data_IF_613703350716
#
_entry.id   IF_613703350716
#
_cell.length_a   1.000
_cell.length_b   1.000
_cell.length_c   1.000
_cell.angle_alpha   90.00
_cell.angle_beta   90.00
_cell.angle_gamma   90.00
#
_symmetry.space_group_name_H-M   'P 1'
#
loop_
_entity.id
_entity.type
_entity.pdbx_description
1 polymer ?
#
# COMPACT_ATOMS: atom_id res chain seq x y z
N UNK A 1 29.22 -17.65 -11.41
CA UNK A 1 28.26 -17.73 -12.85
C UNK A 1 27.97 -16.12 -12.78
N UNK A 2 27.31 -15.80 -13.42
CA UNK A 2 25.89 -14.54 -13.94
C UNK A 2 24.81 -14.89 -15.30
N UNK A 3 24.04 -14.56 -14.81
CA UNK A 3 23.03 -13.83 -16.35
C UNK A 3 24.14 -13.66 -17.25
N UNK A 4 23.37 -14.45 -18.67
CA UNK A 4 24.07 -13.39 -19.55
C UNK A 4 24.22 -12.42 -19.80
N UNK A 5 22.95 -11.88 -19.94
CA UNK A 5 22.81 -10.83 -19.96
C UNK A 5 23.37 -9.64 -19.07
N UNK A 6 23.73 -10.30 -18.38
CA UNK A 6 24.65 -9.80 -17.08
C UNK A 6 26.05 -8.99 -16.87
N UNK A 7 26.82 -8.15 -16.46
CA UNK A 7 28.16 -7.88 -17.02
C UNK A 7 29.00 -8.96 -15.55
N UNK A 8 28.28 -8.58 -14.32
CA UNK A 8 29.21 -9.04 -12.70
C UNK A 8 28.60 -10.32 -12.77
N UNK A 9 29.71 -11.25 -11.93
CA UNK A 9 29.29 -12.38 -11.41
C UNK A 9 29.11 -12.45 -10.04
N UNK A 10 28.24 -13.69 -9.99
CA UNK A 10 27.98 -13.76 -8.49
C UNK A 10 29.31 -15.13 -8.28
N UNK A 11 29.80 -15.23 -6.88
CA UNK A 11 31.05 -16.28 -6.55
C UNK A 11 30.11 -17.05 -5.71
N UNK A 12 30.30 -18.55 -5.76
CA UNK A 12 30.12 -19.64 -4.93
C UNK A 12 31.36 -20.45 -4.54
N UNK A 13 31.64 -20.66 -2.89
CA UNK A 13 33.13 -21.73 -3.11
C UNK A 13 32.54 -22.91 -3.14
N UNK A 14 33.55 -24.16 -3.00
CA UNK A 14 32.79 -25.40 -3.09
C UNK A 14 34.22 -25.98 -3.05
N UNK A 15 33.98 -26.85 -1.56
CA UNK A 15 35.33 -28.45 -1.71
C UNK A 15 35.16 -29.43 -2.78
N UNK A 16 33.75 -29.62 -2.94
CA UNK A 16 32.91 -30.44 -3.69
C UNK A 16 33.52 -30.01 -4.94
N UNK A 17 33.67 -31.35 -6.01
CA UNK A 17 33.46 -31.26 -7.85
C UNK A 17 32.21 -30.96 -8.38
N UNK A 18 31.59 -30.97 -8.01
CA UNK A 18 29.84 -30.68 -8.03
C UNK A 18 29.51 -29.12 -7.62
N UNK A 19 28.53 -28.61 -7.60
CA UNK A 19 27.33 -27.62 -6.96
C UNK A 19 26.10 -27.39 -7.59
N UNK A 20 25.12 -27.74 -6.82
CA UNK A 20 24.26 -26.86 -6.88
C UNK A 20 23.37 -25.64 -6.83
N UNK A 21 23.08 -24.71 -7.39
CA UNK A 21 22.55 -23.42 -7.63
C UNK A 21 21.39 -22.90 -7.98
N UNK A 22 20.33 -23.06 -6.86
CA UNK A 22 19.07 -22.85 -6.53
C UNK A 22 18.77 -21.42 -7.20
N UNK A 23 17.56 -21.22 -6.79
CA UNK A 23 17.09 -19.36 -6.91
C UNK A 23 17.29 -18.82 -7.97
N UNK A 24 17.81 -19.56 -9.46
CA UNK A 24 17.56 -19.18 -10.93
C UNK A 24 16.73 -18.84 -11.61
N UNK A 25 16.38 -17.84 -11.71
CA UNK A 25 15.18 -17.31 -13.01
C UNK A 25 14.76 -18.73 -14.07
N UNK A 26 13.51 -19.24 -14.13
CA UNK A 26 13.59 -20.15 -15.05
C UNK A 26 13.78 -19.46 -16.78
N UNK A 27 13.99 -20.59 -17.44
CA UNK A 27 14.46 -19.52 -18.92
C UNK A 27 14.73 -19.11 -19.30
N UNK A 28 16.32 -18.59 -18.31
CA UNK A 28 17.02 -18.00 -18.30
C UNK A 28 18.53 -17.90 -18.48
N UNK A 29 19.37 -17.72 -19.76
CA UNK A 29 20.86 -18.30 -19.86
C UNK A 29 21.68 -17.69 -19.09
N UNK A 30 22.54 -18.19 -18.23
CA UNK A 30 23.86 -18.48 -17.37
C UNK A 30 24.84 -18.38 -17.56
N UNK A 31 25.96 -17.79 -17.74
CA UNK A 31 27.25 -18.05 -17.91
C UNK A 31 27.98 -18.65 -16.41
N UNK A 32 28.94 -19.55 -17.00
CA UNK A 32 29.52 -19.94 -15.34
C UNK A 32 31.00 -20.34 -15.71
N UNK A 33 32.13 -20.34 -15.03
CA UNK A 33 33.42 -20.52 -15.08
C UNK A 33 33.32 -20.90 -13.70
N UNK A 34 34.87 -21.91 -13.84
CA UNK A 34 35.49 -22.29 -12.31
C UNK A 34 36.50 -21.97 -12.62
N UNK A 35 37.24 -21.51 -10.83
CA UNK A 35 38.95 -21.84 -10.62
C UNK A 35 38.85 -22.19 -9.69
N UNK A 36 40.42 -22.61 -8.91
CA UNK A 36 40.54 -23.67 -8.24
C UNK A 36 41.58 -22.96 -7.11
N UNK A 37 41.41 -22.37 -5.58
CA UNK A 37 42.05 -21.43 -5.04
C UNK A 37 43.07 -22.83 -4.27
N UNK A 38 44.49 -22.21 -4.17
CA UNK A 38 45.22 -23.46 -3.43
C UNK A 38 45.57 -23.08 -1.90
N UNK A 39 45.89 -23.44 -0.82
CA UNK A 39 46.43 -23.55 0.63
C UNK A 39 46.54 -22.16 0.88
N UNK A 40 46.92 -21.41 -0.09
CA UNK A 40 47.57 -19.86 0.60
C UNK A 40 46.44 -19.17 -0.65
N UNK A 41 45.48 -19.37 -0.66
CA UNK A 41 44.23 -18.45 -1.40
C UNK A 41 44.38 -17.62 -2.55
N UNK A 42 45.34 -18.18 -3.73
CA UNK A 42 45.83 -18.23 -4.55
C UNK A 42 44.78 -18.70 -5.55
N UNK A 43 44.40 -18.00 -6.51
CA UNK A 43 43.35 -18.33 -7.82
C UNK A 43 44.22 -18.52 -8.64
N UNK A 44 43.32 -19.84 -9.90
CA UNK A 44 44.30 -20.18 -10.84
C UNK A 44 43.63 -19.51 -12.17
N UNK A 45 43.59 -18.98 -13.19
CA UNK A 45 43.28 -18.79 -13.88
C UNK A 45 41.73 -19.40 -14.48
N UNK A 46 40.57 -18.89 -14.69
CA UNK A 46 39.35 -19.48 -14.95
C UNK A 46 39.15 -20.11 -15.68
N UNK A 47 38.41 -21.22 -15.83
CA UNK A 47 38.06 -21.74 -17.24
C UNK A 47 37.38 -21.61 -18.40
N UNK A 48 37.11 -22.18 -19.28
CA UNK A 48 36.46 -21.55 -20.61
C UNK A 48 34.79 -21.05 -19.92
N UNK A 49 34.25 -20.11 -20.51
CA UNK A 49 32.64 -20.22 -20.31
C UNK A 49 32.20 -21.43 -20.16
N UNK A 50 31.11 -21.71 -19.99
CA UNK A 50 30.50 -22.44 -20.54
C UNK A 50 28.57 -21.69 -20.02
N UNK A 51 28.02 -21.51 -21.25
CA UNK A 51 26.34 -20.77 -21.00
C UNK A 51 25.51 -22.04 -21.15
N UNK A 52 24.47 -21.88 -20.07
CA UNK A 52 23.24 -22.92 -20.11
C UNK A 52 22.18 -22.18 -20.02
N UNK A 53 21.07 -22.68 -20.34
CA UNK A 53 19.53 -22.09 -20.58
C UNK A 53 18.86 -22.65 -19.41
N UNK A 54 18.61 -22.38 -18.06
CA UNK A 54 17.59 -22.98 -17.20
C UNK A 54 16.60 -23.45 -17.45
N UNK A 55 15.65 -24.98 -17.54
CA UNK A 55 14.72 -25.31 -17.83
C UNK A 55 13.67 -24.55 -17.56
N UNK A 56 12.06 -24.42 -17.94
CA UNK A 56 11.40 -23.44 -17.94
C UNK A 56 9.88 -25.19 -17.12
N UNK A 57 9.31 -24.17 -16.08
CA UNK A 57 8.09 -24.92 -15.46
C UNK A 57 7.33 -24.88 -16.40
N UNK A 58 6.72 -26.38 -17.33
CA UNK A 58 5.40 -26.55 -18.05
C UNK A 58 3.95 -26.46 -17.18
N UNK A 59 3.91 -26.81 -16.03
CA UNK A 59 3.25 -27.08 -14.81
C UNK A 59 2.47 -25.47 -14.47
N UNK A 60 1.29 -24.89 -14.33
CA UNK A 60 0.92 -24.21 -14.08
C UNK A 60 0.46 -23.99 -12.43
N UNK A 61 0.62 -23.32 -11.49
CA UNK A 61 0.45 -23.39 -9.97
C UNK A 61 -1.01 -24.14 -9.95
N UNK A 62 -1.22 -24.19 -9.05
CA UNK A 62 -2.99 -25.25 -8.44
C UNK A 62 -3.69 -23.44 -7.72
N UNK A 63 -4.82 -24.41 -8.35
CA UNK A 63 -6.11 -22.88 -7.87
C UNK A 63 -5.44 -22.19 -6.34
N UNK A 64 -5.46 -21.57 -6.37
CA UNK A 64 -5.79 -20.37 -4.83
C UNK A 64 -6.92 -21.24 -3.97
N UNK A 65 -6.59 -21.07 -2.79
CA UNK A 65 -7.73 -21.72 -1.50
C UNK A 65 -8.14 -20.75 -0.97
N UNK A 66 -8.96 -20.85 -0.40
CA UNK A 66 -9.07 -20.22 0.96
C UNK A 66 -9.49 -18.50 1.43
N UNK A 67 -9.83 -18.20 0.07
CA UNK A 67 -9.89 -16.75 -0.45
C UNK A 67 -11.24 -15.93 0.51
N UNK A 68 -11.04 -15.26 1.14
CA UNK A 68 -11.85 -14.23 1.86
C UNK A 68 -12.04 -12.74 1.68
N UNK A 69 -12.76 -12.14 2.03
CA UNK A 69 -12.99 -10.99 1.27
C UNK A 69 -13.73 -9.97 3.17
N UNK A 70 -13.12 -8.89 3.34
CA UNK A 70 -13.33 -8.62 4.60
C UNK A 70 -13.63 -6.71 3.98
N UNK A 71 -14.69 -6.31 4.19
CA UNK A 71 -14.85 -4.23 3.64
C UNK A 71 -14.44 -3.95 4.79
N UNK A 72 -13.80 -2.36 4.90
CA UNK A 72 -14.00 -1.44 5.88
C UNK A 72 -14.15 -0.35 5.02
N UNK A 73 -13.96 0.53 6.11
CA UNK A 73 -14.13 1.86 5.69
C UNK A 73 -13.43 2.05 4.06
N UNK A 74 -14.43 2.61 3.05
CA UNK A 74 -13.61 2.43 1.51
C UNK A 74 -12.32 1.25 1.77
N UNK A 75 -11.95 0.32 1.94
CA UNK A 75 -11.93 -0.52 1.88
C UNK A 75 -11.78 -2.03 1.59
N UNK A 76 -11.13 -2.94 0.98
CA UNK A 76 -11.81 -4.54 0.88
C UNK A 76 -10.33 -5.03 1.59
N UNK A 77 -10.13 -5.77 2.27
CA UNK A 77 -9.11 -6.99 2.29
C UNK A 77 -9.48 -7.98 1.70
N UNK A 78 -8.70 -8.34 0.92
CA UNK A 78 -8.70 -10.02 0.58
C UNK A 78 -7.39 -10.64 1.05
N UNK A 79 -7.89 -11.93 1.54
CA UNK A 79 -6.87 -12.72 2.06
C UNK A 79 -7.06 -14.27 1.42
N UNK A 80 -6.02 -14.84 1.11
CA UNK A 80 -5.72 -16.63 0.83
C UNK A 80 -5.21 -17.34 1.74
N UNK A 81 -5.15 -18.63 1.42
CA UNK A 81 -4.37 -19.64 2.09
C UNK A 81 -2.88 -19.66 0.46
N UNK A 82 -1.98 -19.70 1.48
CA UNK A 82 -0.41 -19.46 0.74
C UNK A 82 -0.82 -21.22 -0.57
N UNK A 83 -0.54 -21.22 -1.63
CA UNK A 83 0.53 -21.97 -2.72
C UNK A 83 1.57 -22.80 -1.89
N UNK A 84 1.87 -23.91 -2.17
CA UNK A 84 3.41 -24.92 -1.51
C UNK A 84 4.36 -25.30 -2.48
N UNK A 85 3.83 -24.52 -3.44
CA UNK A 85 4.59 -24.83 -4.43
C UNK A 85 5.80 -24.13 -4.40
N UNK A 86 7.29 -24.66 -5.00
CA UNK A 86 8.57 -24.51 -4.68
C UNK A 86 8.63 -23.37 -5.34
N UNK A 87 7.80 -23.26 -6.44
CA UNK A 87 8.54 -22.64 -8.11
C UNK A 87 6.89 -21.55 -7.52
N UNK A 88 6.24 -21.08 -6.58
CA UNK A 88 5.82 -19.88 -6.83
C UNK A 88 6.38 -18.69 -6.42
N UNK A 89 5.85 -17.95 -7.60
CA UNK A 89 6.15 -16.19 -7.67
C UNK A 89 5.24 -14.99 -7.05
N UNK A 90 4.14 -15.19 -7.27
CA UNK A 90 3.07 -14.26 -7.08
C UNK A 90 1.75 -14.80 -7.20
N UNK A 91 0.41 -13.82 -6.63
CA UNK A 91 -0.81 -13.34 -7.14
C UNK A 91 -0.90 -12.53 -7.61
N UNK A 92 -2.12 -13.30 -8.69
CA UNK A 92 -2.80 -11.57 -9.15
C UNK A 92 -4.17 -11.78 -8.51
N UNK A 93 -4.35 -10.23 -8.49
CA UNK A 93 -5.84 -10.34 -7.99
C UNK A 93 -6.67 -9.37 -8.57
N UNK A 94 -7.66 -10.13 -9.08
CA UNK A 94 -9.36 -9.89 -9.72
C UNK A 94 -10.17 -9.47 -9.54
N UNK A 95 -11.07 -8.37 -9.93
CA UNK A 95 -12.27 -7.45 -8.92
C UNK A 95 -13.25 -7.00 -10.01
N UNK A 96 -14.46 -7.37 -9.71
CA UNK A 96 -15.60 -7.02 -10.64
C UNK A 96 -16.61 -6.86 -9.48
N UNK A 97 -17.36 -6.09 -9.96
CA UNK A 97 -18.86 -5.50 -9.40
C UNK A 97 -20.15 -6.61 -9.72
N UNK A 98 -19.35 -7.20 -10.44
CA UNK A 98 -20.73 -8.24 -11.12
C UNK A 98 -19.87 -9.59 -10.53
N UNK A 99 -20.78 -10.30 -9.84
CA UNK A 99 -19.92 -12.07 -9.71
C UNK A 99 -19.89 -12.84 -10.82
N UNK A 100 -18.93 -12.28 -11.90
CA UNK A 100 -18.75 -12.65 -12.86
C UNK A 100 -16.86 -12.71 -12.95
N UNK A 101 -16.20 -14.03 -12.66
CA UNK A 101 -14.96 -14.03 -13.30
C UNK A 101 -14.00 -13.60 -14.34
N UNK A 102 -14.75 -13.72 -15.84
CA UNK A 102 -14.55 -13.69 -16.78
C UNK A 102 -14.40 -12.44 -17.09
N UNK A 103 -15.48 -11.41 -16.77
CA UNK A 103 -15.11 -9.85 -16.87
C UNK A 103 -14.22 -9.18 -15.68
N UNK A 104 -13.41 -9.95 -15.41
CA UNK A 104 -13.01 -8.99 -14.09
C UNK A 104 -11.75 -8.66 -14.26
N UNK A 105 -11.44 -7.28 -13.50
CA UNK A 105 -10.18 -6.26 -14.40
C UNK A 105 -9.25 -7.25 -13.51
N UNK A 106 -7.68 -7.21 -13.43
CA UNK A 106 -6.49 -7.38 -12.77
C UNK A 106 -6.72 -5.77 -12.09
N UNK A 107 -6.14 -5.96 -10.77
CA UNK A 107 -6.18 -4.67 -9.73
C UNK A 107 -4.80 -4.78 -9.39
N UNK A 108 -3.97 -6.06 -9.13
CA UNK A 108 -2.54 -5.97 -8.20
C UNK A 108 -1.91 -7.59 -8.60
N UNK A 109 -0.42 -7.12 -8.41
CA UNK A 109 0.19 -8.48 -8.50
C UNK A 109 0.65 -8.64 -6.98
N UNK A 110 0.66 -9.34 -6.35
CA UNK A 110 1.32 -9.43 -4.78
C UNK A 110 2.09 -10.55 -4.35
N UNK A 111 3.24 -10.56 -3.71
CA UNK A 111 3.95 -11.99 -3.53
C UNK A 111 3.05 -12.37 -1.80
N UNK A 112 2.20 -11.59 -0.78
CA UNK A 112 1.65 -11.78 -0.03
C UNK A 112 0.34 -12.94 0.05
N UNK A 113 0.04 -13.34 0.86
CA UNK A 113 -1.32 -14.06 1.38
C UNK A 113 -2.36 -13.30 1.18
N UNK A 114 -2.37 -11.53 0.94
CA UNK A 114 -3.55 -10.64 1.11
C UNK A 114 -2.69 -9.57 0.28
N UNK A 115 -4.00 -9.04 -0.41
CA UNK A 115 -3.99 -7.47 -0.93
C UNK A 115 -5.06 -6.86 -0.24
N UNK A 116 -5.15 -5.17 -0.14
CA UNK A 116 -5.35 -4.34 0.21
C UNK A 116 -6.41 -3.29 -1.06
N UNK A 117 -7.45 -3.69 -1.36
CA UNK A 117 -8.16 -2.57 -2.18
C UNK A 117 -8.81 -1.79 -1.58
N UNK A 118 -8.05 -0.51 -1.96
CA UNK A 118 -8.42 0.66 -1.64
C UNK A 118 -9.38 1.84 -2.61
N UNK A 119 -9.61 2.85 -1.40
CA UNK A 119 -10.58 3.51 -2.17
C UNK A 119 -12.26 3.11 -3.22
N UNK A 120 -12.54 2.29 -2.15
CA UNK A 120 -13.79 1.79 -3.00
C UNK A 120 -14.95 2.11 -2.48
N UNK A 121 -16.10 2.37 -3.04
CA UNK A 121 -17.10 3.30 -2.79
C UNK A 121 -18.51 2.56 -1.47
N UNK A 122 -18.34 3.09 -0.59
CA UNK A 122 -19.08 2.24 0.62
C UNK A 122 -20.86 1.96 -0.29
N UNK A 123 -21.28 0.47 0.43
CA UNK A 123 -22.22 -0.10 -0.18
C UNK A 123 -22.58 -0.58 -1.43
N UNK A 124 -21.35 -0.76 -2.10
CA UNK A 124 -21.29 -1.71 -3.28
C UNK A 124 -20.74 -3.16 -3.25
N UNK A 125 -21.27 -3.73 -3.96
CA UNK A 125 -20.28 -5.39 -3.45
C UNK A 125 -19.75 -5.14 -4.26
N UNK A 126 -18.25 -5.57 -3.85
CA UNK A 126 -17.50 -6.34 -4.63
C UNK A 126 -16.99 -7.71 -4.64
N UNK A 127 -16.53 -8.22 -6.08
CA UNK A 127 -16.36 -9.20 -6.11
C UNK A 127 -14.93 -9.38 -6.54
N UNK A 128 -13.77 -10.39 -5.83
CA UNK A 128 -12.79 -11.00 -6.05
C UNK A 128 -12.58 -12.19 -6.33
N UNK A 129 -11.63 -12.54 -7.07
CA UNK A 129 -10.50 -13.52 -7.70
C UNK A 129 -9.08 -13.58 -7.22
N UNK A 130 -8.75 -14.83 -7.25
CA UNK A 130 -7.22 -14.67 -6.75
C UNK A 130 -6.37 -15.97 -7.82
N UNK A 131 -5.68 -15.82 -8.44
CA UNK A 131 -4.52 -16.64 -9.64
C UNK A 131 -3.38 -16.46 -8.62
N UNK A 132 -2.67 -17.81 -9.14
CA UNK A 132 -1.38 -18.32 -8.54
C UNK A 132 -0.52 -17.83 -9.58
N UNK A 133 0.81 -17.62 -9.40
CA UNK A 133 1.91 -17.44 -10.97
C UNK A 133 2.97 -17.66 -10.27
N UNK A 134 3.63 -18.50 -11.10
CA UNK A 134 5.09 -19.36 -10.90
C UNK A 134 5.88 -18.59 -11.60
N UNK A 135 7.80 -18.97 -10.73
CA UNK A 135 8.67 -18.19 -11.67
C UNK A 135 8.68 -18.46 -13.07
N UNK A 136 8.12 -19.29 -13.62
CA UNK A 136 8.29 -19.23 -15.16
C UNK A 136 7.28 -18.50 -15.83
N UNK A 137 6.15 -17.77 -15.14
CA UNK A 137 5.35 -17.05 -15.67
C UNK A 137 4.27 -17.69 -15.61
N UNK A 138 3.84 -18.97 -15.52
CA UNK A 138 2.38 -19.59 -15.77
C UNK A 138 1.58 -19.45 -14.56
N UNK A 139 0.21 -18.85 -15.06
CA UNK A 139 -0.76 -18.36 -14.20
C UNK A 139 -1.91 -19.80 -13.64
N UNK A 140 -2.35 -19.74 -12.62
CA UNK A 140 -3.42 -21.22 -12.26
C UNK A 140 -4.39 -20.86 -13.37
N UNK A 141 -4.84 -22.51 -14.20
CA UNK A 141 -5.95 -22.37 -14.50
C UNK A 141 -7.18 -21.54 -14.62
N UNK A 142 -7.50 -21.96 -13.31
CA UNK A 142 -8.71 -21.47 -12.65
C UNK A 142 -8.49 -20.28 -12.06
N UNK A 143 -9.65 -19.89 -11.48
CA UNK A 143 -9.42 -18.86 -10.70
C UNK A 143 -10.02 -19.41 -9.30
N UNK A 144 -9.56 -18.82 -7.95
CA UNK A 144 -10.36 -19.57 -7.02
C UNK A 144 -11.67 -19.58 -6.74
N UNK A 145 -12.26 -19.62 -5.87
CA UNK A 145 -13.91 -19.32 -5.42
C UNK A 145 -14.02 -17.78 -5.35
N UNK A 146 -14.57 -17.56 -5.84
CA UNK A 146 -15.38 -16.11 -5.62
C UNK A 146 -15.47 -15.88 -3.77
N UNK A 147 -14.85 -14.74 -3.51
CA UNK A 147 -15.04 -14.03 -2.36
C UNK A 147 -15.98 -12.76 -2.69
N UNK A 148 -16.50 -12.25 -1.68
CA UNK A 148 -16.93 -10.76 -1.66
C UNK A 148 -17.19 -9.79 -0.27
N UNK A 149 -17.07 -8.77 -0.51
CA UNK A 149 -17.13 -7.55 0.78
C UNK A 149 -18.05 -6.67 0.41
N UNK A 150 -18.57 -5.61 1.10
CA UNK A 150 -19.40 -4.73 0.87
C UNK A 150 -18.80 -3.53 2.02
N UNK A 151 -17.89 -2.66 1.46
CA UNK A 151 -17.32 -1.84 2.41
C UNK A 151 -18.22 -0.78 2.66
N UNK A 152 -18.01 0.17 3.63
CA UNK A 152 -18.66 1.25 4.01
C UNK A 152 -18.15 2.65 3.88
N UNK A 153 -19.10 3.30 3.93
CA UNK A 153 -18.89 4.87 3.82
C UNK A 153 -18.39 5.35 4.80
N UNK A 154 -17.61 6.68 4.90
CA UNK A 154 -17.14 7.23 6.79
C UNK A 154 -18.62 8.28 6.68
N UNK A 155 -18.74 8.27 7.77
CA UNK A 155 -20.23 8.75 8.61
C UNK A 155 -19.55 9.45 9.82
N UNK A 156 -20.64 10.32 10.08
CA UNK A 156 -20.28 11.24 11.46
C UNK A 156 -19.36 10.66 12.67
N UNK A 157 -19.44 9.21 12.71
CA UNK A 157 -19.37 8.35 13.89
C UNK A 157 -17.44 8.01 13.65
N UNK A 158 -17.08 8.05 12.72
CA UNK A 158 -16.07 7.47 12.29
C UNK A 158 -15.29 9.53 12.22
N UNK A 159 -16.06 10.51 12.18
CA UNK A 159 -14.90 11.68 12.63
C UNK A 159 -15.18 11.95 13.47
N UNK A 160 -14.13 12.82 14.50
CA UNK A 160 -13.97 12.99 16.04
C UNK A 160 -14.19 14.53 15.18
N UNK A 161 -15.35 14.85 15.99
CA UNK A 161 -15.90 16.74 16.18
C UNK A 161 -15.03 16.79 17.01
N UNK A 162 -14.32 17.83 17.00
CA UNK A 162 -14.00 18.62 17.94
C UNK A 162 -15.17 19.28 18.77
N UNK A 163 -15.54 18.71 19.49
CA UNK A 163 -16.88 20.09 20.63
C UNK A 163 -16.27 21.23 20.37
N UNK A 164 -17.25 22.15 20.38
CA UNK A 164 -16.82 23.27 20.57
C UNK A 164 -15.86 23.93 21.63
N UNK A 165 -16.45 23.43 23.02
CA UNK A 165 -16.03 23.00 24.45
C UNK A 165 -14.64 22.46 24.53
N UNK A 166 -14.15 21.64 23.42
CA UNK A 166 -12.88 20.80 23.74
C UNK A 166 -11.48 22.08 22.61
N UNK A 167 -12.48 23.27 22.46
CA UNK A 167 -11.25 24.10 22.00
C UNK A 167 -11.40 25.03 23.09
N UNK A 168 -10.53 24.68 24.40
CA UNK A 168 -10.27 25.48 25.25
C UNK A 168 -8.70 26.66 24.50
N UNK A 169 -9.39 27.60 24.58
CA UNK A 169 -8.54 29.37 24.58
C UNK A 169 -8.22 29.06 25.88
N UNK A 170 -6.99 28.45 26.36
CA UNK A 170 -6.30 29.15 27.49
C UNK A 170 -5.54 29.88 27.57
N UNK A 171 -5.35 31.10 27.95
CA UNK A 171 -4.54 32.27 28.54
C UNK A 171 -5.17 33.63 27.94
N UNK A 172 -4.20 34.78 27.88
CA UNK A 172 -5.28 35.69 27.16
C UNK A 172 -4.49 35.87 25.60
N UNK A 173 -5.44 36.19 25.14
CA UNK A 173 -5.38 35.93 23.28
C UNK A 173 -5.54 37.45 23.01
N UNK A 174 -5.27 38.78 22.92
CA UNK A 174 -5.17 39.97 22.35
C UNK A 174 -5.86 39.74 21.29
N UNK A 175 -6.95 40.60 20.24
CA UNK A 175 -7.13 40.80 19.26
C UNK A 175 -6.92 41.43 18.10
N UNK A 176 -5.45 41.87 18.57
CA UNK A 176 -3.98 42.10 17.72
C UNK A 176 -3.37 40.91 17.17
N UNK A 177 -3.18 40.27 17.75
CA UNK A 177 -2.83 38.71 17.35
C UNK A 177 -3.35 38.04 16.41
N UNK A 178 -4.70 38.29 15.92
CA UNK A 178 -6.10 38.02 14.96
C UNK A 178 -5.39 38.45 13.95
N UNK A 179 -5.88 40.02 13.85
CA UNK A 179 -5.98 41.37 13.14
C UNK A 179 -4.67 40.86 12.02
N UNK A 180 -4.90 40.67 10.37
CA UNK A 180 -4.00 41.34 9.53
C UNK A 180 -3.52 43.20 9.79
N UNK A 181 -2.41 43.23 9.57
CA UNK A 181 -2.43 44.67 9.29
C UNK A 181 -3.32 45.40 8.26
N UNK A 182 -3.88 46.27 8.62
CA UNK A 182 -4.92 47.03 7.52
C UNK A 182 -6.64 46.65 8.00
N UNK A 183 -6.78 45.92 9.09
CA UNK A 183 -8.68 45.47 8.98
C UNK A 183 -9.33 46.36 10.03
N UNK A 184 -10.29 47.17 9.42
CA UNK A 184 -10.61 47.81 9.75
C UNK A 184 -11.99 47.46 10.22
N UNK A 185 -12.36 46.10 10.14
CA UNK A 185 -13.85 45.30 10.57
C UNK A 185 -13.90 45.50 11.95
N UNK A 186 -15.15 46.12 12.24
CA UNK A 186 -15.64 45.83 13.65
C UNK A 186 -16.50 45.11 13.71
N UNK A 187 -16.38 44.00 15.04
CA UNK A 187 -17.54 43.15 15.62
C UNK A 187 -18.61 44.22 15.94
N UNK A 188 -19.50 44.34 15.51
CA UNK A 188 -20.62 44.87 16.22
C UNK A 188 -21.35 43.93 16.39
N UNK A 189 -21.21 42.90 17.43
CA UNK A 189 -21.55 41.92 17.68
C UNK A 189 -22.01 42.09 19.91
N UNK A 190 -23.24 42.34 20.18
CA UNK A 190 -23.70 41.88 21.41
C UNK A 190 -23.39 40.36 21.89
N UNK A 191 -23.10 40.61 23.37
CA UNK A 191 -23.41 39.22 24.29
C UNK A 191 -22.33 38.11 24.05
N UNK A 192 -21.19 38.33 24.84
CA UNK A 192 -20.59 37.06 25.29
C UNK A 192 -20.64 36.98 26.64
N UNK A 193 -21.50 36.03 27.52
CA UNK A 193 -21.71 36.27 28.85
C UNK A 193 -20.57 35.21 29.24
N UNK A 194 -19.37 34.76 30.31
CA UNK A 194 -20.26 34.91 32.13
C UNK A 194 -19.41 35.67 32.43
N UNK A 195 -19.93 35.99 33.68
CA UNK A 195 -19.10 36.91 35.05
C UNK A 195 -19.18 38.47 34.77
N UNK A 196 -19.77 39.13 34.90
CA UNK A 196 -19.23 40.81 34.80
C UNK A 196 -19.05 41.76 33.52
N UNK A 197 -20.41 42.34 33.22
CA UNK A 197 -20.00 43.54 32.35
C UNK A 197 -20.16 45.34 33.29
N UNK A 198 -18.87 45.70 33.10
CA UNK A 198 -19.14 46.97 33.38
C UNK A 198 -19.73 47.77 31.78
N UNK A 199 -20.72 48.21 31.60
CA UNK A 199 -21.13 49.48 30.53
C UNK A 199 -20.37 50.88 30.90
N UNK A 200 -19.49 51.43 29.80
CA UNK A 200 -20.06 53.25 30.34
C UNK A 200 -20.35 53.74 28.71
N UNK A 201 -21.37 54.01 29.47
CA UNK A 201 -22.41 54.47 28.31
C UNK A 201 -21.96 56.22 28.15
N UNK A 202 -21.47 56.82 27.20
CA UNK A 202 -21.16 58.53 27.35
C UNK A 202 -22.57 59.14 26.98
N UNK A 203 -23.09 59.61 27.80
CA UNK A 203 -24.31 60.39 27.19
C UNK A 203 -23.26 61.34 26.68
N UNK A 204 -23.64 62.25 25.50
CA UNK A 204 -23.29 63.62 25.10
C UNK A 204 -24.60 64.57 24.77
N UNK A 205 -24.52 65.05 26.21
CA UNK A 205 -25.43 65.52 26.10
C UNK A 205 -24.88 67.73 26.01
N UNK A 206 -25.44 68.12 25.16
CA UNK A 206 -24.84 69.56 24.59
C UNK A 206 -25.96 70.46 24.44
N UNK A 207 -25.71 71.48 25.37
CA UNK A 207 -26.73 72.83 25.66
C UNK A 207 -26.89 73.38 24.36
N UNK A 208 -28.02 74.07 23.96
CA UNK A 208 -28.71 75.40 23.16
C UNK A 208 -28.37 76.01 24.40
N UNK A 209 -27.46 77.46 23.36
CA UNK A 209 -27.70 78.38 23.57
C UNK A 209 -28.28 79.44 23.04
N UNK A 210 -29.22 80.22 22.87
CA UNK A 210 -29.62 81.13 22.59
C UNK A 210 -29.07 82.65 22.14
N UNK A 211 -28.71 83.37 21.38
CA UNK A 211 -28.99 84.65 21.17
C UNK A 211 -29.15 84.66 19.69
#
# INVERSE_FOLDING_TARGET
>A
YKKSSFTYYQYINSNSNTITIDGLTPNTSYDFAVSSVNKYGILSTYSSTVTHTTATSTIAPATVSGVSATGGIQYVIIEWTNNSEADLSSYNVYRNTTNNPETATLIGNCKTNYFVDGGRTGGIEYFYWVKAVNTSGLVSTNFSIVASAIPRNVTSDDVVTLAGSKVLIDGTTYLSNWRKSGDLTKIDGGSISTGSVTTVFWSKSFNISRY
#
